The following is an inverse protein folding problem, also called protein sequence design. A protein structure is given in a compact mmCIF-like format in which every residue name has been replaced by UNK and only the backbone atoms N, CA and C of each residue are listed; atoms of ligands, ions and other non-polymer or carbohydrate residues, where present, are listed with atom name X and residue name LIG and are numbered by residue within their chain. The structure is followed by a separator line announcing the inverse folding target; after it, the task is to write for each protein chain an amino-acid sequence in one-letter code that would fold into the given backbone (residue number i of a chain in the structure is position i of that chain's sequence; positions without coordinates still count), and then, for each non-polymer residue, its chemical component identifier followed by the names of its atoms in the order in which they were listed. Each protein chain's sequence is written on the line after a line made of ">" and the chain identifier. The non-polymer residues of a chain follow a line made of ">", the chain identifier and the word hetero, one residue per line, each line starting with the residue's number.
data_IF_953878518826
#
_entry.id   IF_953878518826
#
_cell.length_a   1.000
_cell.length_b   1.000
_cell.length_c   1.000
_cell.angle_alpha   90.00
_cell.angle_beta   90.00
_cell.angle_gamma   90.00
#
_symmetry.space_group_name_H-M   'P 1'
#
loop_
_entity.id
_entity.type
_entity.pdbx_description
1 polymer ?
#
# COMPACT_ATOMS: atom_id res chain seq x y z
N UNK A 1 1.98 38.98 20.99
CA UNK A 1 3.31 39.02 20.45
C UNK A 1 3.74 38.78 22.00
N UNK A 2 4.99 38.41 22.07
CA UNK A 2 5.87 38.18 23.45
C UNK A 2 6.94 39.29 23.32
N UNK A 3 7.65 40.06 24.13
CA UNK A 3 8.50 41.23 23.96
C UNK A 3 8.32 41.85 22.64
N UNK A 4 7.48 41.87 22.26
CA UNK A 4 7.37 43.04 20.68
C UNK A 4 8.06 41.90 19.65
N UNK A 5 7.79 40.71 19.47
CA UNK A 5 7.98 39.74 18.45
C UNK A 5 6.84 38.77 18.33
N UNK A 6 6.71 37.97 17.44
CA UNK A 6 6.11 36.63 17.87
C UNK A 6 6.31 35.94 18.20
N UNK A 7 5.50 34.70 19.06
CA UNK A 7 6.29 33.93 19.97
C UNK A 7 8.01 32.99 19.04
N UNK A 8 6.94 32.63 17.64
CA UNK A 8 8.03 31.89 16.93
C UNK A 8 9.43 32.79 16.43
N UNK A 9 9.49 33.50 16.85
CA UNK A 9 10.61 34.46 16.46
C UNK A 9 11.70 34.96 17.21
N UNK A 10 11.10 34.70 18.67
CA UNK A 10 11.55 34.77 20.01
C UNK A 10 12.95 33.76 20.11
N UNK A 11 14.71 34.93 20.13
CA UNK A 11 15.63 33.79 20.48
C UNK A 11 15.60 32.92 21.87
N UNK A 12 14.68 33.00 22.54
CA UNK A 12 15.22 32.10 23.34
C UNK A 12 14.38 31.09 23.35
N UNK A 13 13.07 31.35 22.82
CA UNK A 13 12.10 30.04 22.36
C UNK A 13 12.79 29.20 21.44
N UNK A 14 12.97 29.83 20.52
CA UNK A 14 13.87 29.14 19.36
C UNK A 14 14.98 28.46 20.24
N UNK A 15 15.95 29.44 20.63
CA UNK A 15 17.24 27.92 21.53
C UNK A 15 16.29 27.00 21.97
N UNK A 16 15.49 27.48 22.93
CA UNK A 16 15.09 26.32 23.55
C UNK A 16 14.35 25.31 22.96
N UNK A 17 13.46 25.43 21.84
CA UNK A 17 12.75 24.29 21.28
C UNK A 17 14.16 23.65 20.47
N UNK A 18 15.26 23.99 20.12
CA UNK A 18 16.35 23.81 19.51
C UNK A 18 16.97 22.43 20.20
N UNK A 19 17.08 23.32 21.49
CA UNK A 19 17.85 21.99 22.77
C UNK A 19 16.71 20.85 23.00
N UNK A 20 15.79 21.33 23.32
CA UNK A 20 14.46 19.76 22.91
C UNK A 20 14.70 19.11 21.82
N UNK A 21 15.03 19.61 20.94
CA UNK A 21 15.12 19.25 19.36
C UNK A 21 16.40 17.89 19.63
N UNK A 22 17.77 19.04 20.07
CA UNK A 22 18.75 18.48 20.10
C UNK A 22 18.98 16.94 21.50
N UNK A 23 18.03 17.33 22.53
CA UNK A 23 17.59 16.08 23.49
C UNK A 23 16.80 15.07 22.63
N UNK A 24 15.98 15.00 22.02
CA UNK A 24 15.19 14.20 21.47
C UNK A 24 14.82 14.69 19.71
N UNK A 25 16.00 14.26 19.12
CA UNK A 25 15.21 14.39 17.54
C UNK A 25 14.10 13.33 17.13
N UNK A 26 13.61 14.66 16.31
CA UNK A 26 12.48 14.38 15.80
C UNK A 26 13.11 13.24 14.71
N UNK A 27 12.58 11.83 14.79
CA UNK A 27 13.07 10.68 13.72
C UNK A 27 11.52 10.25 13.06
N UNK A 28 11.59 9.97 11.62
CA UNK A 28 10.91 9.29 11.23
C UNK A 28 10.79 7.74 11.41
N UNK A 29 9.22 7.24 11.64
CA UNK A 29 8.98 6.22 12.04
C UNK A 29 9.75 5.13 11.10
N UNK A 30 9.85 5.16 10.25
CA UNK A 30 11.06 4.17 9.00
C UNK A 30 11.74 5.27 8.44
N UNK A 31 13.04 4.88 8.81
CA UNK A 31 14.55 5.10 7.76
C UNK A 31 14.50 4.75 6.26
N UNK A 32 14.15 3.16 6.52
CA UNK A 32 14.35 2.07 5.53
C UNK A 32 12.92 1.72 4.98
N UNK A 33 12.73 0.77 4.19
CA UNK A 33 11.71 0.22 3.78
C UNK A 33 11.75 -1.41 3.15
N UNK A 34 11.08 -2.21 3.50
CA UNK A 34 11.18 -3.96 2.83
C UNK A 34 11.46 -4.22 1.60
N UNK A 35 11.94 -5.10 0.95
CA UNK A 35 11.77 -5.41 -0.27
C UNK A 35 11.22 -6.50 -0.89
N UNK A 36 10.01 -5.74 -1.91
CA UNK A 36 8.96 -5.89 -2.56
C UNK A 36 8.88 -7.38 -3.13
N UNK A 37 9.94 -7.66 -3.68
CA UNK A 37 10.58 -8.94 -4.01
C UNK A 37 10.18 -9.77 -3.27
N UNK A 38 10.68 -10.42 -1.90
CA UNK A 38 9.69 -11.18 -0.77
C UNK A 38 8.32 -11.30 -0.96
N UNK A 39 7.83 -10.40 -1.13
CA UNK A 39 6.10 -10.46 -1.31
C UNK A 39 5.83 -11.59 -2.29
N UNK A 40 6.44 -11.07 -3.94
CA UNK A 40 6.17 -11.44 -4.82
C UNK A 40 6.49 -13.06 -5.14
N UNK A 41 7.98 -13.28 -4.78
CA UNK A 41 8.32 -14.60 -3.97
C UNK A 41 7.03 -15.44 -3.38
N UNK A 42 6.80 -15.10 -2.20
CA UNK A 42 5.48 -15.69 -1.74
C UNK A 42 3.97 -15.97 -2.56
N UNK A 43 3.93 -14.94 -2.83
CA UNK A 43 2.64 -14.52 -3.55
C UNK A 43 2.31 -15.21 -5.06
N UNK A 44 3.47 -15.60 -5.86
CA UNK A 44 4.07 -16.74 -6.49
C UNK A 44 3.97 -18.15 -6.21
N UNK A 45 4.00 -18.16 -4.83
CA UNK A 45 3.74 -19.74 -4.48
C UNK A 45 1.99 -20.27 -3.99
N UNK A 46 1.20 -19.33 -4.47
CA UNK A 46 -0.08 -19.13 -3.98
C UNK A 46 -0.74 -19.55 -5.85
N UNK A 47 -0.29 -20.48 -5.92
CA UNK A 47 -1.04 -20.70 -7.49
C UNK A 47 -0.68 -22.13 -7.82
N UNK A 48 -1.36 -22.74 -8.68
CA UNK A 48 -2.46 -21.87 -9.29
C UNK A 48 -3.68 -21.90 -8.76
N UNK A 49 -4.54 -20.41 -8.58
CA UNK A 49 -5.15 -19.70 -8.10
C UNK A 49 -6.12 -20.55 -7.90
N UNK A 50 -7.09 -21.98 -8.76
CA UNK A 50 -7.71 -22.37 -8.95
C UNK A 50 -8.00 -23.45 -7.38
N UNK A 51 -6.72 -24.28 -7.05
CA UNK A 51 -6.61 -24.55 -5.89
C UNK A 51 -6.41 -24.46 -4.16
N UNK A 52 -6.32 -23.45 -4.93
CA UNK A 52 -5.63 -22.67 -3.15
C UNK A 52 -7.38 -22.57 -1.76
N UNK A 53 -6.65 -22.15 -1.14
CA UNK A 53 -7.58 -22.05 0.10
C UNK A 53 -8.60 -20.53 0.12
N UNK A 54 -9.74 -20.46 0.11
CA UNK A 54 -10.39 -19.02 -0.33
C UNK A 54 -9.64 -17.88 1.15
N UNK A 55 -8.89 -18.42 1.98
CA UNK A 55 -8.65 -17.38 2.77
C UNK A 55 -6.86 -17.47 1.94
N UNK A 56 -6.50 -17.91 1.39
CA UNK A 56 -5.14 -17.61 0.40
C UNK A 56 -5.12 -16.96 -0.48
N UNK A 57 -6.55 -17.43 -1.54
CA UNK A 57 -6.74 -16.29 -2.00
C UNK A 57 -7.30 -15.11 -1.96
N UNK A 58 -8.08 -14.58 -0.87
CA UNK A 58 -8.03 -13.56 -0.31
C UNK A 58 -6.77 -12.64 -0.13
N UNK A 59 -6.22 -13.13 0.62
CA UNK A 59 -4.60 -12.69 1.20
C UNK A 59 -3.87 -12.49 0.06
N UNK A 60 -4.22 -12.88 -1.13
CA UNK A 60 -3.51 -13.24 -2.26
C UNK A 60 -3.78 -12.01 -2.71
N UNK A 61 -5.06 -11.66 -3.49
CA UNK A 61 -5.94 -10.43 -3.76
C UNK A 61 -5.46 -9.40 -3.06
N UNK A 62 -5.87 -8.78 -1.75
CA UNK A 62 -5.46 -8.03 -0.75
C UNK A 62 -4.56 -7.13 -0.95
N UNK A 63 -3.03 -8.41 -1.66
CA UNK A 63 -1.34 -7.64 -1.29
C UNK A 63 -1.50 -7.56 -2.69
N UNK A 64 -1.85 -8.13 -4.00
CA UNK A 64 -1.64 -8.06 -5.38
C UNK A 64 -2.34 -6.34 -5.55
N UNK A 65 -3.55 -6.33 -4.62
CA UNK A 65 -4.38 -4.86 -5.26
C UNK A 65 -3.58 -3.28 -4.25
N UNK A 66 -3.04 -4.15 -2.97
CA UNK A 66 -2.13 -2.61 -2.37
C UNK A 66 -0.76 -2.90 -3.47
N UNK A 67 -0.07 -3.66 -3.37
CA UNK A 67 0.87 -3.55 -4.70
C UNK A 67 1.09 -3.02 -6.02
N UNK A 68 0.08 -2.79 -6.80
CA UNK A 68 -0.11 -2.60 -7.94
C UNK A 68 -0.91 -0.73 -7.75
N UNK A 69 -1.39 -0.55 -6.99
CA UNK A 69 -2.06 0.93 -6.83
C UNK A 69 -1.51 1.48 -5.64
N UNK A 70 -0.18 0.89 -4.58
CA UNK A 70 0.24 1.52 -3.38
C UNK A 70 -0.73 2.32 -2.59
N UNK A 71 -2.06 2.12 -2.42
CA UNK A 71 -3.53 2.27 -1.86
C UNK A 71 -2.91 2.53 -0.11
N UNK A 72 -4.27 3.08 0.64
CA UNK A 72 -4.30 2.51 2.35
C UNK A 72 -5.64 1.75 2.28
N UNK A 73 -5.26 1.19 3.40
CA UNK A 73 -6.18 0.16 4.21
C UNK A 73 -7.45 0.66 3.92
N UNK A 74 -8.05 1.99 3.61
CA UNK A 74 -9.13 2.68 4.29
C UNK A 74 -9.54 2.41 2.67
N UNK A 75 -8.76 2.59 1.42
CA UNK A 75 -9.01 2.46 -0.07
C UNK A 75 -9.42 1.06 -0.34
N UNK A 76 -8.65 -0.44 0.15
CA UNK A 76 -9.06 -1.60 0.16
C UNK A 76 -10.49 -1.67 0.74
N UNK A 77 -11.06 -0.97 2.16
CA UNK A 77 -12.08 -1.25 3.14
C UNK A 77 -13.26 -0.49 1.81
N UNK A 78 -12.71 0.37 1.05
CA UNK A 78 -14.27 1.16 0.53
C UNK A 78 -14.43 0.70 -0.62
N UNK A 79 -13.70 -0.23 -1.27
CA UNK A 79 -14.11 -1.07 -2.49
C UNK A 79 -15.09 -1.69 -2.84
N UNK A 80 -16.47 -1.52 -3.83
CA UNK A 80 -17.52 -1.70 -3.84
C UNK A 80 -17.41 -2.63 -4.94
N UNK A 81 -18.31 -3.83 -4.84
CA UNK A 81 -18.61 -4.04 -6.17
C UNK A 81 -20.19 -3.71 -7.22
N UNK A 82 -20.65 -2.91 -6.76
CA UNK A 82 -21.54 -2.03 -7.55
C UNK A 82 -20.84 -0.72 -8.63
N UNK A 83 -21.54 -0.63 -9.44
CA UNK A 83 -21.17 -0.61 -11.03
C UNK A 83 -19.81 -1.17 -11.19
N UNK A 84 -19.20 -2.22 -10.85
CA UNK A 84 -18.12 -3.04 -11.38
C UNK A 84 -18.31 -3.42 -12.82
N UNK A 85 -17.46 -2.55 -13.39
CA UNK A 85 -17.12 -2.85 -14.88
C UNK A 85 -15.84 -3.46 -14.93
N UNK A 86 -16.40 -4.94 -15.99
CA UNK A 86 -15.36 -5.52 -16.52
C UNK A 86 -14.74 -5.33 -17.95
N UNK A 87 -13.85 -4.96 -18.23
CA UNK A 87 -13.16 -4.50 -19.02
C UNK A 87 -12.56 -6.09 -20.32
N UNK A 88 -12.01 -5.95 -21.15
CA UNK A 88 -11.57 -6.96 -21.81
C UNK A 88 -10.04 -7.29 -20.91
N UNK A 89 -9.11 -6.13 -20.35
CA UNK A 89 -8.00 -6.81 -19.95
C UNK A 89 -7.87 -5.94 -18.83
N UNK A 90 -8.91 -5.37 -17.72
CA UNK A 90 -9.02 -5.07 -16.43
C UNK A 90 -10.21 -5.04 -15.99
N UNK A 91 -10.28 -4.71 -14.62
CA UNK A 91 -10.99 -4.35 -13.76
C UNK A 91 -11.61 -3.11 -13.00
N UNK A 92 -12.20 -2.11 -13.25
CA UNK A 92 -12.68 -0.61 -13.02
C UNK A 92 -13.80 -1.10 -12.05
N UNK A 93 -13.06 -1.04 -9.69
CA UNK A 93 -13.84 -0.95 -8.79
C UNK A 93 -13.98 0.47 -8.66
N UNK A 94 -15.66 0.53 -7.95
CA UNK A 94 -15.79 1.98 -7.42
C UNK A 94 -15.67 1.94 -6.09
N UNK A 95 -15.27 3.08 -5.52
CA UNK A 95 -14.87 3.36 -3.82
C UNK A 95 -16.48 3.98 -3.58
N UNK A 96 -16.95 3.02 -2.16
CA UNK A 96 -18.18 3.07 -1.58
C UNK A 96 -18.62 4.20 -0.62
N UNK A 97 -17.42 5.63 -0.54
CA UNK A 97 -17.00 6.52 0.08
C UNK A 97 -16.24 7.53 -0.26
N UNK A 98 -16.12 8.76 0.10
CA UNK A 98 -14.76 9.58 0.22
C UNK A 98 -13.63 8.86 0.62
N UNK A 99 -12.37 9.11 0.08
CA UNK A 99 -11.15 8.63 0.75
C UNK A 99 -10.25 9.79 1.22
N UNK A 100 -9.43 9.49 2.17
CA UNK A 100 -8.55 10.30 2.75
C UNK A 100 -7.81 11.59 2.28
N UNK A 101 -7.89 10.83 1.09
CA UNK A 101 -6.93 11.66 -0.32
C UNK A 101 -7.71 12.61 -1.15
N UNK A 102 -8.95 12.57 -1.03
CA UNK A 102 -10.12 13.51 -1.68
C UNK A 102 -9.97 14.76 -1.33
N UNK A 103 -9.86 15.40 -2.34
CA UNK A 103 -10.27 17.63 -2.03
C UNK A 103 -10.94 17.94 -2.88
N UNK A 104 -11.19 19.06 -3.03
CA UNK A 104 -11.60 20.26 -3.83
C UNK A 104 -10.56 19.84 -5.27
N UNK A 105 -10.88 19.77 -6.15
CA UNK A 105 -10.00 19.64 -7.19
C UNK A 105 -9.32 18.29 -7.77
N UNK A 106 -9.36 17.19 -6.77
CA UNK A 106 -8.95 15.79 -6.90
C UNK A 106 -9.53 15.34 -5.82
N UNK A 107 -10.01 14.10 -6.76
CA UNK A 107 -11.26 13.46 -6.37
C UNK A 107 -11.24 11.75 -7.31
N UNK A 108 -11.08 11.49 -6.82
CA UNK A 108 -10.48 9.44 -7.18
C UNK A 108 -11.62 8.75 -6.60
N UNK A 109 -12.37 8.30 -7.22
CA UNK A 109 -13.17 7.19 -7.19
C UNK A 109 -13.32 6.07 -7.14
N UNK A 110 -12.36 5.86 -8.21
CA UNK A 110 -12.65 4.13 -8.75
C UNK A 110 -11.11 3.44 -8.54
N UNK A 111 -10.64 2.64 -9.07
CA UNK A 111 -9.40 1.84 -9.02
C UNK A 111 -9.88 0.79 -10.50
N UNK A 112 -8.61 0.91 -11.18
CA UNK A 112 -8.42 0.02 -12.02
C UNK A 112 -7.50 -1.01 -11.88
N UNK A 113 -7.55 -2.22 -12.05
CA UNK A 113 -6.75 -3.42 -11.78
C UNK A 113 -6.53 -4.02 -13.33
N UNK A 114 -5.43 -4.08 -14.09
CA UNK A 114 -5.18 -4.26 -15.15
C UNK A 114 -4.11 -5.74 -15.03
N UNK A 115 -4.79 -6.74 -16.17
CA UNK A 115 -4.06 -7.85 -16.17
C UNK A 115 -2.84 -7.96 -16.23
N UNK A 116 -1.90 -8.49 -15.90
CA UNK A 116 -0.72 -9.16 -16.20
C UNK A 116 -0.37 -9.67 -17.15
N UNK A 117 -0.56 -10.32 -18.13
CA UNK A 117 0.23 -11.13 -18.71
C UNK A 117 2.04 -11.81 -18.61
N UNK A 118 2.70 -10.93 -18.39
CA UNK A 118 4.27 -11.82 -18.30
C UNK A 118 3.98 -12.51 -17.22
N UNK A 119 3.91 -12.36 -15.61
CA UNK A 119 3.29 -13.24 -15.07
C UNK A 119 1.84 -13.74 -14.24
N UNK A 120 0.78 -14.66 -14.99
CA UNK A 120 0.14 -14.90 -14.26
C UNK A 120 -0.24 -15.49 -12.92
N UNK A 121 0.95 -15.29 -12.52
CA UNK A 121 0.72 -15.57 -10.89
C UNK A 121 0.81 -14.89 -9.92
N UNK A 122 1.05 -13.62 -10.35
CA UNK A 122 1.18 -11.70 -10.06
C UNK A 122 -0.54 -11.20 -10.78
N UNK A 123 -1.00 -11.99 -11.38
CA UNK A 123 -2.21 -10.74 -12.49
C UNK A 123 -3.32 -10.90 -11.36
N UNK A 124 -3.20 -9.24 -10.71
CA UNK A 124 -4.92 -9.22 -9.94
C UNK A 124 -5.66 -9.43 -10.86
N UNK A 125 -5.95 -9.11 -11.93
CA UNK A 125 -7.06 -9.22 -12.79
C UNK A 125 -7.66 -10.84 -12.58
N UNK A 126 -6.72 -11.85 -12.93
CA UNK A 126 -6.72 -13.14 -12.76
C UNK A 126 -7.50 -13.86 -11.15
N UNK A 127 -6.63 -13.05 -10.26
CA UNK A 127 -7.33 -12.89 -8.63
C UNK A 127 -8.22 -12.77 -8.72
N UNK A 128 -8.78 -11.45 -9.17
CA UNK A 128 -10.08 -11.42 -8.85
C UNK A 128 -10.97 -12.03 -9.29
N UNK A 129 -10.79 -12.49 -10.76
CA UNK A 129 -12.08 -12.99 -10.95
C UNK A 129 -12.27 -14.03 -10.64
N UNK A 130 -11.02 -15.12 -9.93
CA UNK A 130 -11.48 -16.43 -9.01
C UNK A 130 -12.00 -16.30 -7.90
N UNK A 131 -11.77 -14.63 -7.28
CA UNK A 131 -12.35 -14.52 -5.97
C UNK A 131 -13.63 -14.06 -6.40
N UNK A 132 -14.01 -13.65 -7.26
CA UNK A 132 -15.50 -12.83 -7.68
C UNK A 132 -16.58 -14.63 -7.85
N UNK A 133 -15.59 -15.31 -8.75
CA UNK A 133 -16.41 -16.38 -8.74
C UNK A 133 -16.69 -17.33 -7.58
N UNK A 134 -15.63 -17.49 -6.67
CA UNK A 134 -16.00 -18.41 -5.32
C UNK A 134 -16.57 -17.55 -4.29
N UNK A 135 -17.10 -16.50 -4.18
CA UNK A 135 -17.59 -15.63 -3.27
C UNK A 135 -18.95 -15.29 -3.62
N UNK A 136 -19.53 -15.27 -4.97
CA UNK A 136 -20.20 -15.29 -5.54
C UNK A 136 -21.54 -15.59 -4.80
N UNK A 137 -21.90 -17.15 -4.67
CA UNK A 137 -23.03 -17.60 -3.58
C UNK A 137 -22.69 -16.96 -2.01
N UNK A 138 -21.57 -16.98 -1.28
CA UNK A 138 -21.48 -16.83 -0.07
C UNK A 138 -21.64 -15.35 0.31
N UNK A 139 -21.67 -14.22 -0.51
CA UNK A 139 -21.65 -13.18 -0.28
C UNK A 139 -23.13 -12.35 0.17
N UNK A 140 -24.34 -13.05 -0.84
CA UNK A 140 -25.54 -13.04 -0.32
C UNK A 140 -25.69 -11.05 -0.92
N UNK A 141 -26.15 -10.58 -0.36
CA UNK A 141 -26.64 -8.75 -0.62
C UNK A 141 -25.08 -7.98 -0.28
N UNK A 142 -24.29 -8.66 0.13
CA UNK A 142 -23.07 -7.05 0.97
C UNK A 142 -22.75 -6.57 -0.66
N UNK A 143 -22.45 -5.49 -1.01
CA UNK A 143 -21.43 -4.66 -1.94
C UNK A 143 -19.90 -4.99 -1.91
N UNK A 144 -19.54 -5.27 -0.54
CA UNK A 144 -18.18 -5.39 -0.33
C UNK A 144 -17.46 -6.25 -0.78
N UNK A 145 -16.38 -5.49 -1.86
CA UNK A 145 -15.37 -6.33 -2.50
C UNK A 145 -14.69 -7.22 -1.36
N UNK A 146 -14.58 -7.08 -0.44
CA UNK A 146 -14.01 -8.26 0.89
C UNK A 146 -15.13 -8.51 1.29
N UNK A 147 -14.98 -9.98 2.12
CA UNK A 147 -15.80 -10.76 2.54
C UNK A 147 -14.74 -11.83 3.72
N UNK A 148 -15.48 -11.89 4.94
CA UNK A 148 -14.79 -13.12 6.00
C UNK A 148 -14.42 -13.83 5.17
N UNK A 149 -13.35 -14.60 4.94
CA UNK A 149 -13.10 -16.29 4.43
C UNK A 149 -13.40 -17.32 5.80
N UNK A 150 -14.20 -16.90 6.54
CA UNK A 150 -14.81 -17.83 8.10
C UNK A 150 -16.64 -17.34 7.55
N UNK A 151 -17.37 -18.18 7.62
CA UNK A 151 -18.63 -18.40 7.49
C UNK A 151 -19.05 -17.62 9.49
N UNK A 152 -19.78 -16.51 9.30
CA UNK A 152 -21.07 -16.59 8.33
C UNK A 152 -20.59 -15.83 6.78
N UNK A 153 -19.38 -15.61 6.50
CA UNK A 153 -18.93 -14.77 5.18
C UNK A 153 -19.51 -13.29 5.05
N UNK A 154 -19.59 -12.47 6.02
CA UNK A 154 -19.89 -11.18 6.31
C UNK A 154 -18.56 -10.21 5.83
N UNK A 155 -19.34 -8.75 5.63
CA UNK A 155 -18.24 -8.04 5.13
C UNK A 155 -17.39 -7.78 6.57
N UNK A 156 -16.31 -7.23 5.95
CA UNK A 156 -14.89 -7.36 6.89
C UNK A 156 -14.94 -5.66 7.24
N UNK A 157 -13.84 -5.34 8.52
CA UNK A 157 -13.37 -4.53 8.88
C UNK A 157 -12.11 -4.11 8.36
N UNK A 158 -11.82 -3.01 8.43
CA UNK A 158 -10.88 -2.09 7.67
C UNK A 158 -9.68 -2.78 8.90
N UNK A 159 -9.74 -3.13 10.13
CA UNK A 159 -9.01 -4.02 11.02
C UNK A 159 -8.56 -4.94 9.90
N UNK A 160 -9.48 -5.86 10.07
CA UNK A 160 -9.15 -7.35 8.97
C UNK A 160 -8.55 -6.72 8.08
N UNK A 161 -8.77 -6.24 6.77
CA UNK A 161 -7.81 -6.29 5.95
C UNK A 161 -6.83 -5.63 6.18
N UNK A 162 -6.51 -5.05 7.51
CA UNK A 162 -4.64 -4.21 8.11
C UNK A 162 -4.32 -5.91 8.51
N UNK A 163 -4.60 -6.54 9.15
CA UNK A 163 -4.51 -8.06 9.84
C UNK A 163 -4.14 -8.83 8.55
N UNK A 164 -4.75 -8.72 7.41
CA UNK A 164 -4.59 -9.65 6.49
C UNK A 164 -3.22 -9.46 5.69
N UNK A 165 -3.02 -7.92 5.74
CA UNK A 165 -1.65 -7.25 5.03
C UNK A 165 -0.38 -7.96 5.89
N UNK A 166 -1.03 -7.48 7.01
CA UNK A 166 0.38 -8.02 8.10
C UNK A 166 0.43 -9.79 7.86
N UNK A 167 -0.39 -10.28 7.62
CA UNK A 167 -0.26 -12.19 7.66
C UNK A 167 0.70 -12.10 6.32
N UNK A 168 0.10 -11.91 5.24
CA UNK A 168 1.31 -12.08 3.90
C UNK A 168 2.55 -11.20 3.94
N UNK A 169 3.05 -9.79 4.96
CA UNK A 169 3.74 -9.63 5.11
C UNK A 169 4.88 -10.73 6.17
N UNK A 170 4.50 -11.22 6.99
CA UNK A 170 4.92 -12.21 8.00
C UNK A 170 5.42 -13.27 6.86
N UNK A 171 4.36 -13.81 6.57
CA UNK A 171 4.64 -15.27 6.01
C UNK A 171 5.28 -14.61 4.63
N UNK A 172 5.60 -13.70 4.29
CA UNK A 172 6.73 -13.26 3.28
C UNK A 172 8.31 -12.81 3.69
N UNK A 173 8.19 -13.15 5.31
CA UNK A 173 9.46 -13.06 5.92
C UNK A 173 9.55 -11.45 6.21
N UNK A 174 8.83 -10.67 5.88
CA UNK A 174 9.24 -9.08 6.82
C UNK A 174 8.66 -9.22 8.14
N UNK A 175 9.62 -8.26 8.92
CA UNK A 175 9.85 -8.53 10.53
C UNK A 175 8.32 -7.14 10.57
N UNK A 176 7.58 -7.65 11.37
CA UNK A 176 6.51 -7.11 11.86
C UNK A 176 6.86 -6.16 12.92
N UNK A 177 8.05 -6.55 13.63
CA UNK A 177 8.20 -5.29 14.71
C UNK A 177 8.80 -4.49 14.17
N UNK A 178 9.40 -3.96 12.99
CA UNK A 178 10.02 -3.18 12.41
C UNK A 178 8.86 -2.76 11.33
N UNK A 179 7.83 -3.19 10.98
CA UNK A 179 7.15 -2.62 9.83
C UNK A 179 5.67 -3.02 9.86
N UNK A 180 4.91 -1.93 9.67
CA UNK A 180 3.28 -2.32 9.89
C UNK A 180 2.82 -2.28 8.52
N UNK A 181 1.02 -2.83 8.24
CA UNK A 181 0.86 -2.73 6.64
C UNK A 181 0.69 -1.11 6.38
N UNK A 182 0.80 -0.34 6.65
CA UNK A 182 0.98 0.89 5.94
C UNK A 182 2.20 0.65 5.41
N UNK A 183 2.99 0.46 5.70
CA UNK A 183 4.72 0.59 5.66
C UNK A 183 4.67 -0.21 3.69
N UNK A 184 3.78 -1.06 3.65
CA UNK A 184 3.41 -1.56 2.49
C UNK A 184 3.66 -0.40 1.35
N UNK A 185 2.77 0.58 1.46
CA UNK A 185 2.47 1.97 0.71
C UNK A 185 3.79 2.46 0.30
N UNK A 186 4.60 2.70 1.23
CA UNK A 186 6.50 2.82 0.57
C UNK A 186 7.36 2.46 0.33
N UNK A 187 6.95 0.97 0.73
CA UNK A 187 7.92 -0.48 -0.46
C UNK A 187 7.34 -0.24 -1.50
N UNK A 188 6.24 0.04 -2.18
CA UNK A 188 5.96 0.09 -3.35
C UNK A 188 6.16 1.31 -4.38
N UNK A 189 6.09 2.19 -3.61
CA UNK A 189 6.18 3.60 -4.19
C UNK A 189 8.08 3.76 -4.16
N UNK A 190 8.62 3.32 -3.35
CA UNK A 190 9.91 2.92 -3.48
C UNK A 190 10.71 2.38 -4.49
N UNK A 191 9.83 0.93 -4.39
CA UNK A 191 9.93 -0.05 -5.56
C UNK A 191 9.91 0.85 -7.29
N UNK A 192 8.94 1.36 -7.34
CA UNK A 192 8.04 2.09 -8.61
C UNK A 192 9.50 2.85 -8.97
N UNK A 193 9.81 4.00 -8.17
CA UNK A 193 10.90 4.89 -8.24
C UNK A 193 12.06 4.74 -8.51
N UNK A 194 12.76 3.49 -8.00
CA UNK A 194 14.24 2.65 -8.11
C UNK A 194 13.52 1.49 -9.40
N UNK A 195 12.60 1.17 -10.35
CA UNK A 195 12.68 1.18 -11.42
C UNK A 195 11.93 2.13 -12.22
N UNK A 196 12.38 3.23 -12.40
CA UNK A 196 12.61 4.41 -12.85
C UNK A 196 11.11 4.90 -13.75
N UNK A 197 9.77 4.74 -13.00
CA UNK A 197 8.59 5.08 -12.80
C UNK A 197 8.66 6.74 -12.77
N UNK A 198 8.00 7.21 -13.63
CA UNK A 198 8.17 8.98 -13.46
C UNK A 198 7.61 9.47 -12.07
N UNK A 199 7.92 10.28 -11.84
CA UNK A 199 7.92 11.05 -10.37
C UNK A 199 6.23 11.24 -10.23
N UNK A 200 6.10 11.84 -11.56
CA UNK A 200 4.23 12.15 -11.78
C UNK A 200 3.39 10.98 -11.62
N UNK A 201 4.20 10.03 -12.19
CA UNK A 201 2.89 9.10 -12.02
C UNK A 201 2.97 8.25 -11.06
N UNK A 202 3.51 8.09 -9.92
CA UNK A 202 3.82 8.04 -8.70
C UNK A 202 2.87 8.69 -7.90
N UNK A 203 3.14 9.87 -8.04
CA UNK A 203 2.50 10.51 -7.73
C UNK A 203 1.02 11.13 -7.46
N UNK A 204 0.96 10.97 -8.78
CA UNK A 204 -0.94 10.47 -9.43
C UNK A 204 -1.95 9.02 -8.85
N UNK A 205 -0.75 8.47 -9.02
CA UNK A 205 -1.54 7.05 -8.43
C UNK A 205 -1.68 6.92 -7.77
N UNK A 206 -0.21 7.50 -6.31
CA UNK A 206 -0.63 7.79 -4.90
C UNK A 206 -1.54 8.71 -4.15
N UNK A 207 -1.99 9.73 -5.39
CA UNK A 207 -3.02 10.72 -4.71
C UNK A 207 -2.26 11.74 -4.20
N UNK A 208 -0.83 12.51 -4.14
CA UNK A 208 -0.07 12.94 -3.85
C UNK A 208 -0.08 14.07 -5.22
N UNK A 209 0.01 15.50 -4.87
CA UNK A 209 0.05 17.04 -5.43
C UNK A 209 2.22 17.25 -5.10
N UNK A 210 2.22 16.76 -4.04
CA UNK A 210 3.82 17.38 -4.16
C UNK A 210 4.70 16.23 -3.79
N UNK A 211 5.80 16.53 -4.87
CA UNK A 211 7.30 15.55 -5.11
C UNK A 211 7.79 15.66 -3.46
N UNK A 212 8.19 16.92 -3.20
CA UNK A 212 8.87 16.80 -2.06
C UNK A 212 7.90 15.80 -0.29
N UNK A 213 6.46 15.74 -0.53
CA UNK A 213 5.83 15.19 0.27
C UNK A 213 6.09 13.36 -0.27
N UNK A 214 6.41 12.54 -0.86
CA UNK A 214 7.28 11.09 -1.75
C UNK A 214 8.23 11.59 -1.14
N UNK A 215 8.87 12.47 -1.47
CA UNK A 215 10.91 12.29 -1.19
C UNK A 215 11.01 12.00 0.35
N UNK A 216 10.54 12.59 1.35
CA UNK A 216 10.57 13.12 2.29
C UNK A 216 10.08 11.82 3.18
N UNK A 217 8.59 11.30 2.74
CA UNK A 217 8.05 10.55 3.69
C UNK A 217 7.89 9.36 3.27
N UNK A 218 7.62 8.63 2.10
CA UNK A 218 7.35 7.89 1.25
C UNK A 218 9.05 7.34 0.55
N UNK A 219 9.54 7.80 0.11
CA UNK A 219 10.93 7.39 -0.74
C UNK A 219 11.75 6.66 0.38
N UNK A 220 12.19 5.54 0.36
CA UNK A 220 13.06 5.07 1.34
C UNK A 220 13.70 3.95 0.96
N UNK A 221 15.14 4.37 1.40
CA UNK A 221 15.92 2.87 0.95
C UNK A 221 15.49 1.99 0.82
N UNK A 222 15.28 0.94 0.16
CA UNK A 222 15.23 -0.41 0.25
C UNK A 222 16.24 -0.99 1.23
N UNK A 223 16.12 -2.21 2.18
CA UNK A 223 16.79 -2.86 3.25
C UNK A 223 17.95 -3.90 2.05
N UNK A 224 19.41 -3.98 2.37
CA UNK A 224 19.84 -4.04 1.67
C UNK A 224 20.63 -2.90 1.06
N UNK A 225 19.87 -2.15 0.57
CA UNK A 225 20.99 -1.08 -0.69
C UNK A 225 21.83 -0.16 -0.12
N UNK A 226 22.09 -0.30 1.11
CA UNK A 226 23.64 0.26 1.96
C UNK A 226 24.78 -0.70 1.78
N UNK A 227 24.38 -2.47 1.42
CA UNK A 227 25.53 -3.39 1.32
C UNK A 227 25.58 -2.97 -0.48
N UNK A 228 24.55 -2.93 -1.29
CA UNK A 228 24.70 -2.65 -2.28
C UNK A 228 25.44 -1.60 -3.03
N UNK A 229 25.21 -0.14 -2.56
CA UNK A 229 26.15 0.70 -2.63
C UNK A 229 27.74 0.54 -2.40
N UNK A 230 27.82 0.24 -1.15
CA UNK A 230 28.91 -0.22 -0.44
C UNK A 230 30.31 -0.94 -1.49
N UNK A 231 29.21 -2.25 -2.04
CA UNK A 231 29.57 -3.15 -3.16
C UNK A 231 30.01 -2.58 -4.14
N UNK A 232 29.12 -1.73 -4.99
CA UNK A 232 29.17 -1.20 -6.39
C UNK A 232 30.36 0.36 -6.54
N UNK A 233 30.93 0.96 -4.77
CA UNK A 233 31.48 1.82 -5.06
C UNK A 233 32.95 1.51 -4.76
N UNK A 234 33.08 -0.01 -4.40
CA UNK A 234 34.21 -1.13 -3.74
C UNK A 234 34.36 -1.95 -4.97
N UNK A 235 33.52 -2.11 -5.94
CA UNK A 235 33.55 -2.66 -7.48
C UNK A 235 34.90 -1.82 -8.16
N UNK A 236 35.80 -2.88 -8.08
CA UNK A 236 36.91 -2.51 -9.39
C UNK A 236 36.61 -3.19 -10.87
#
# INVERSE_FOLDING_TARGET
>A
MFNGVTVGSNATIIRFLKGVYNLRPSEPRYSETWDVSKVFNFLRKLSPVKYISLKDLTLKLVMLIVLSTACRTQSLFLLCLDNLVKGKDSYTLFYSGLLKQNRPGFNVHFVELFAYPPDRRLCVFTVLKEYLMRTAQARGNSQKLFISYVKPFKAVSRETISRWIKTVMSKSGINLKSYSSHSARSAVVSKAFHNLIPVECILRRAGWTSEKTFAKFYKKPIESDEQRFQRAVLST
#
